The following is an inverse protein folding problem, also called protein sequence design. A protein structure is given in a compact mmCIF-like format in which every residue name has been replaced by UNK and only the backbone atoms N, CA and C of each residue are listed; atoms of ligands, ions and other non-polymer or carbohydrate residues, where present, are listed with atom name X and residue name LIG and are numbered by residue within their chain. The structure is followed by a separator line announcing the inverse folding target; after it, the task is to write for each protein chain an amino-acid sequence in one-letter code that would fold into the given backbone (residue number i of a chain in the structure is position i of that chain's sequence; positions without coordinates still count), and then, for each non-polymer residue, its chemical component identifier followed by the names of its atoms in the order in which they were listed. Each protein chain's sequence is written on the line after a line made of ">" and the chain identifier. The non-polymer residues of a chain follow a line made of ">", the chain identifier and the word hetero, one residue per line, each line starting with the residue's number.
data_IF_715086978736
#
_entry.id   IF_715086978736
#
_cell.length_a   1.000
_cell.length_b   1.000
_cell.length_c   1.000
_cell.angle_alpha   90.00
_cell.angle_beta   90.00
_cell.angle_gamma   90.00
#
_symmetry.space_group_name_H-M   'P 1'
#
loop_
_entity.id
_entity.type
_entity.pdbx_description
1 polymer ?
#
# COMPACT_ATOMS: atom_id res chain seq x y z
N UNK A 1 7.92 -12.14 -4.20
CA UNK A 1 8.30 -10.86 -3.68
C UNK A 1 7.78 -9.80 -4.56
N UNK A 2 6.95 -9.13 -4.59
CA UNK A 2 7.11 -7.58 -5.07
C UNK A 2 7.20 -6.66 -4.87
N UNK A 3 8.19 -6.12 -4.64
CA UNK A 3 9.15 -4.98 -4.22
C UNK A 3 8.21 -3.39 -4.66
N UNK A 4 7.76 -2.13 -4.20
CA UNK A 4 7.28 -1.55 -4.89
C UNK A 4 8.06 0.04 -4.77
N UNK A 5 8.28 0.65 -5.70
CA UNK A 5 8.69 1.86 -5.57
C UNK A 5 7.33 3.13 -5.20
N UNK A 6 7.49 3.81 -4.46
CA UNK A 6 6.76 4.69 -3.84
C UNK A 6 6.76 6.29 -4.58
N UNK A 7 6.10 6.74 -5.65
CA UNK A 7 6.15 7.25 -6.16
C UNK A 7 5.99 8.95 -5.82
N UNK A 8 4.93 8.79 -4.72
CA UNK A 8 4.59 9.79 -3.88
C UNK A 8 3.75 9.74 -2.50
N UNK A 9 4.33 10.06 -1.50
CA UNK A 9 4.04 10.00 -0.21
C UNK A 9 3.08 11.77 -0.29
N UNK A 10 2.03 11.89 -0.37
CA UNK A 10 1.37 13.06 0.16
C UNK A 10 0.87 12.68 1.60
N UNK A 11 0.32 14.24 1.84
CA UNK A 11 -0.21 14.25 2.98
C UNK A 11 -1.79 13.20 3.53
N UNK A 12 -2.38 13.35 2.60
CA UNK A 12 -3.72 13.19 2.16
C UNK A 12 -3.36 11.38 1.62
N UNK A 13 -2.77 10.87 1.05
CA UNK A 13 -2.58 9.49 0.65
C UNK A 13 -1.38 9.20 0.28
N UNK A 14 -0.81 7.63 0.22
CA UNK A 14 -0.26 7.16 -0.58
C UNK A 14 -0.10 6.39 -1.95
N UNK A 15 0.49 6.87 -3.26
CA UNK A 15 -0.42 6.67 -4.38
C UNK A 15 1.18 5.27 -4.62
N UNK A 16 0.27 4.09 -5.07
CA UNK A 16 1.90 2.97 -5.45
C UNK A 16 1.69 2.79 -6.74
N UNK A 17 1.94 2.77 -8.09
CA UNK A 17 1.73 2.08 -9.32
C UNK A 17 3.28 1.24 -9.56
N UNK A 18 2.61 0.00 -10.18
CA UNK A 18 3.17 -1.26 -10.61
C UNK A 18 3.55 -0.98 -12.16
N UNK A 19 4.78 -0.86 -12.31
CA UNK A 19 5.03 -0.74 -13.78
C UNK A 19 4.59 -2.30 -14.40
N UNK A 20 5.14 -3.51 -13.74
CA UNK A 20 4.80 -4.69 -14.38
C UNK A 20 3.49 -5.52 -13.94
N UNK A 21 2.46 -6.04 -14.92
CA UNK A 21 0.93 -6.70 -14.63
C UNK A 21 1.33 -7.43 -13.95
N UNK A 22 2.14 -8.86 -14.28
CA UNK A 22 1.80 -10.14 -13.90
C UNK A 22 2.56 -10.40 -12.33
N UNK A 23 2.95 -8.86 -11.97
CA UNK A 23 3.34 -9.05 -10.20
C UNK A 23 2.52 -7.99 -9.77
N UNK A 24 1.38 -7.52 -9.93
CA UNK A 24 0.48 -6.52 -9.33
C UNK A 24 -0.38 -7.58 -8.06
N UNK A 25 0.54 -7.68 -6.88
CA UNK A 25 -0.66 -7.92 -5.93
C UNK A 25 -2.09 -7.49 -5.75
N UNK A 26 -2.46 -6.18 -6.55
CA UNK A 26 -3.52 -5.71 -6.21
C UNK A 26 -4.61 -6.37 -7.33
N UNK A 27 -4.07 -6.56 -8.41
CA UNK A 27 -4.74 -7.17 -9.25
C UNK A 27 -6.18 -7.50 -9.32
N UNK A 28 -6.52 -8.64 -8.50
CA UNK A 28 -7.55 -9.17 -7.88
C UNK A 28 -8.84 -8.55 -7.36
N UNK A 29 -7.82 -7.26 -6.17
CA UNK A 29 -8.68 -6.73 -5.41
C UNK A 29 -10.17 -5.68 -6.45
N UNK A 30 -10.86 -5.74 -5.56
CA UNK A 30 -12.22 -4.81 -6.33
C UNK A 30 -11.30 -3.26 -6.08
N UNK A 31 -12.35 -2.40 -6.66
CA UNK A 31 -11.80 -1.14 -7.22
C UNK A 31 -11.80 -0.17 -5.75
N UNK A 32 -12.30 -0.36 -4.88
CA UNK A 32 -12.53 0.20 -3.56
C UNK A 32 -12.21 -0.69 -2.02
N UNK A 33 -11.99 -0.31 -1.22
CA UNK A 33 -11.75 -1.73 0.24
C UNK A 33 -11.18 -0.99 1.15
N UNK A 34 -11.13 -2.27 2.53
CA UNK A 34 -9.96 -1.58 3.34
C UNK A 34 -9.09 -3.07 3.12
N UNK A 35 -7.46 -2.88 3.38
CA UNK A 35 -6.92 -3.58 3.73
C UNK A 35 -6.12 -3.69 4.94
N UNK A 36 -5.62 -4.59 5.69
CA UNK A 36 -4.66 -4.25 6.91
C UNK A 36 -3.15 -4.73 6.13
N UNK A 37 -2.24 -4.17 6.50
CA UNK A 37 -0.84 -3.39 6.39
C UNK A 37 -0.23 -4.33 7.65
N UNK A 38 0.70 -5.20 8.00
CA UNK A 38 1.57 -5.34 9.01
C UNK A 38 2.94 -4.68 8.68
N UNK A 39 3.38 -3.92 9.35
CA UNK A 39 4.57 -2.72 9.30
C UNK A 39 5.75 -3.30 10.26
N UNK A 40 5.89 -4.74 10.49
CA UNK A 40 7.20 -5.00 11.61
C UNK A 40 6.76 -4.95 13.31
N UNK A 41 8.03 -4.28 13.82
CA UNK A 41 7.92 -3.64 14.36
C UNK A 41 6.72 -2.90 15.16
N UNK A 42 6.22 -2.01 13.76
CA UNK A 42 5.83 -0.80 14.36
C UNK A 42 4.20 -1.22 14.27
N UNK A 43 4.32 -2.45 14.06
CA UNK A 43 2.27 -2.87 14.66
C UNK A 43 1.85 -3.21 12.90
N UNK A 44 0.31 -3.26 12.99
CA UNK A 44 -0.95 -3.21 11.94
C UNK A 44 -1.33 -2.12 11.52
N UNK A 45 -1.89 -2.05 10.64
CA UNK A 45 -2.26 -0.35 10.29
C UNK A 45 -3.46 -1.28 9.43
N UNK A 46 -4.76 -0.21 9.39
CA UNK A 46 -6.35 -0.50 8.67
C UNK A 46 -6.23 0.49 7.68
N UNK A 47 -5.75 0.84 6.14
CA UNK A 47 -5.91 1.35 4.86
C UNK A 47 -7.24 1.31 4.60
N UNK A 48 -7.71 2.47 4.27
CA UNK A 48 -9.16 2.43 3.22
C UNK A 48 -7.74 2.95 1.41
N UNK A 49 -8.19 2.03 0.75
CA UNK A 49 -8.32 1.64 -0.72
C UNK A 49 -8.67 1.92 -1.54
N UNK A 50 -8.26 2.77 -3.12
CA UNK A 50 -8.80 3.33 -4.08
C UNK A 50 -7.98 2.34 -5.27
N UNK A 51 -8.25 1.84 -5.62
CA UNK A 51 -7.27 1.02 -7.30
C UNK A 51 -7.94 2.27 -8.30
N UNK A 52 -6.94 3.01 -9.04
CA UNK A 52 -6.85 3.65 -10.01
C UNK A 52 -6.65 3.52 -11.27
N UNK A 53 -7.66 2.60 -12.07
CA UNK A 53 -7.23 1.59 -13.46
C UNK A 53 -6.65 0.65 -12.60
N UNK A 54 -5.69 -0.60 -13.50
CA UNK A 54 -5.68 -1.64 -13.64
C UNK A 54 -4.07 -1.50 -12.54
N UNK A 55 -3.22 -0.13 -12.69
CA UNK A 55 -2.02 -0.97 -12.29
C UNK A 55 -1.42 0.82 -11.02
N UNK A 56 -2.08 1.43 -11.02
CA UNK A 56 -2.47 2.39 -9.61
C UNK A 56 -3.48 1.97 -8.23
N UNK A 57 -2.55 2.30 -7.31
CA UNK A 57 -3.54 2.35 -6.34
C UNK A 57 -3.29 2.89 -5.12
N UNK A 58 -4.18 3.72 -4.54
CA UNK A 58 -3.98 4.89 -3.72
C UNK A 58 -4.65 4.50 -2.06
N UNK A 59 -3.40 4.61 -1.09
CA UNK A 59 -4.10 4.52 0.28
C UNK A 59 -4.07 5.34 0.98
N UNK A 60 -5.69 5.40 1.69
CA UNK A 60 -5.45 6.74 2.51
C UNK A 60 -6.48 6.34 3.98
N UNK A 61 -6.70 7.32 5.08
CA UNK A 61 -7.66 7.21 5.87
C UNK A 61 -6.94 6.76 7.37
N UNK A 62 -7.18 6.56 8.42
CA UNK A 62 -6.69 7.34 9.51
C UNK A 62 -5.04 6.53 9.61
N UNK A 63 -5.42 5.31 9.61
CA UNK A 63 -4.08 4.41 9.30
C UNK A 63 -3.20 5.15 8.63
N UNK A 64 -3.54 5.84 7.14
CA UNK A 64 -2.45 6.09 6.50
C UNK A 64 -1.69 7.42 7.27
N UNK A 65 -2.78 8.52 7.92
CA UNK A 65 -1.90 9.60 8.38
C UNK A 65 -1.25 9.10 9.59
N UNK A 66 -1.34 8.19 10.28
CA UNK A 66 -0.27 7.33 11.33
C UNK A 66 0.97 7.02 10.29
N UNK A 67 0.99 5.77 9.71
CA UNK A 67 2.14 5.19 8.98
C UNK A 67 2.55 6.42 7.97
N UNK A 68 2.78 6.95 7.28
CA UNK A 68 2.65 8.43 7.03
C UNK A 68 4.26 9.05 7.28
N UNK A 69 3.93 9.35 8.70
CA UNK A 69 5.07 9.87 9.72
C UNK A 69 6.29 9.31 9.44
N UNK A 70 6.25 7.66 9.46
CA UNK A 70 6.86 6.73 9.45
C UNK A 70 7.67 6.65 8.00
N UNK A 71 7.36 6.96 7.16
CA UNK A 71 7.81 6.69 5.71
C UNK A 71 8.08 7.81 4.74
N UNK A 72 7.95 9.13 5.37
CA UNK A 72 8.21 10.32 4.48
C UNK A 72 9.87 10.19 4.29
N UNK A 73 9.41 10.09 2.89
CA UNK A 73 11.25 9.88 2.19
C UNK A 73 11.79 8.52 2.09
N UNK A 74 10.93 7.61 2.58
CA UNK A 74 11.63 6.25 2.48
C UNK A 74 10.62 5.13 1.19
N UNK A 75 11.43 4.61 0.98
CA UNK A 75 10.90 3.75 0.31
C UNK A 75 10.05 2.36 0.87
N UNK A 76 9.11 1.98 0.63
CA UNK A 76 8.04 1.03 0.75
C UNK A 76 8.16 -0.56 0.11
N UNK A 77 8.92 -1.36 0.57
CA UNK A 77 8.27 -2.72 0.07
C UNK A 77 6.95 -2.81 0.90
N UNK A 78 6.37 -3.57 -0.09
CA UNK A 78 4.54 -4.34 -0.11
C UNK A 78 4.70 -5.77 -0.81
N UNK A 79 4.21 -6.32 0.66
CA UNK A 79 4.42 -8.18 0.47
C UNK A 79 2.63 -8.62 0.20
N UNK A 80 2.13 -9.05 -0.51
CA UNK A 80 0.72 -9.42 -0.46
C UNK A 80 0.75 -10.90 0.47
N UNK A 81 0.44 -11.11 1.73
CA UNK A 81 0.18 -12.06 2.49
C UNK A 81 -0.51 -12.95 2.28
N UNK A 82 -2.15 -12.89 1.88
CA UNK A 82 -3.11 -12.86 1.64
C UNK A 82 -4.19 -12.54 0.68
N UNK A 83 -5.12 -12.56 -0.05
CA UNK A 83 -6.45 -11.63 0.10
C UNK A 83 -6.60 -10.38 0.42
N UNK A 84 -6.51 -10.30 1.94
CA UNK A 84 -6.74 -9.02 2.08
C UNK A 84 -6.02 -8.32 2.97
N UNK A 85 -4.59 -8.81 3.47
CA UNK A 85 -3.52 -9.01 4.45
C UNK A 85 -2.23 -8.80 3.76
N UNK A 86 -1.73 -7.41 3.78
CA UNK A 86 -0.23 -6.89 3.21
C UNK A 86 0.91 -7.14 4.35
N UNK A 87 2.23 -7.44 3.83
CA UNK A 87 2.97 -6.80 4.86
C UNK A 87 3.87 -5.84 4.04
N UNK A 88 4.21 -4.37 5.29
CA UNK A 88 4.70 -3.15 4.15
C UNK A 88 6.12 -3.10 5.26
N UNK A 89 7.13 -2.81 4.86
CA UNK A 89 8.83 -3.36 4.95
C UNK A 89 9.57 -1.48 4.00
N UNK A 90 9.70 -0.79 5.47
CA UNK A 90 10.06 0.54 5.00
C UNK A 90 12.08 0.70 4.73
#
# INVERSE_FOLDING_TARGET
>A
MVSFSVDKVTEMALTVTCDDEPSNPFAELPNDGHLKANCGSRGSYKFKYSKKGARSMVFSGEGWYKFRKHVAGSTINIERLSATEFKFEV
#
